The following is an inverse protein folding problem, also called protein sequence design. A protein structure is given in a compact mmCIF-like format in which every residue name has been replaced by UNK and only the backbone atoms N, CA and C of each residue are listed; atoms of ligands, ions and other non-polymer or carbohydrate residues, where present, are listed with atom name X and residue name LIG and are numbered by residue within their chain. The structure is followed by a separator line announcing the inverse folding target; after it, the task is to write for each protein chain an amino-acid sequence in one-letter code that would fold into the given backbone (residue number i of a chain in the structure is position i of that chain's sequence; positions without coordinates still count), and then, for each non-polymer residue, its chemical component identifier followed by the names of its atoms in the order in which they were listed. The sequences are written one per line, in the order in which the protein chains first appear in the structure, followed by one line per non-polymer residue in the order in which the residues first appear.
data_IF_321417029148
#
_entry.id   IF_321417029148
#
_cell.length_a   1.000
_cell.length_b   1.000
_cell.length_c   1.000
_cell.angle_alpha   90.00
_cell.angle_beta   90.00
_cell.angle_gamma   90.00
#
_symmetry.space_group_name_H-M   'P 1'
#
loop_
_entity.id
_entity.type
_entity.pdbx_description
1 polymer ?
#
# COMPACT_ATOMS: atom_id res chain seq x y z
N UNK A 1 -43.44 -49.26 32.62
CA UNK A 1 -41.53 -48.47 32.65
C UNK A 1 -40.87 -49.82 31.23
N UNK A 2 -40.75 -48.99 30.41
CA UNK A 2 -40.62 -47.21 29.64
C UNK A 2 -40.63 -47.27 28.53
N UNK A 3 -41.60 -45.92 28.18
CA UNK A 3 -41.27 -44.99 27.16
C UNK A 3 -40.27 -45.28 25.78
N UNK A 4 -40.76 -45.55 25.10
CA UNK A 4 -39.87 -44.82 23.59
C UNK A 4 -39.79 -43.66 23.27
N UNK A 5 -39.13 -42.86 24.00
CA UNK A 5 -38.69 -41.49 23.49
C UNK A 5 -38.09 -41.37 21.76
N UNK A 6 -38.77 -41.81 20.92
CA UNK A 6 -38.41 -40.79 19.64
C UNK A 6 -38.49 -39.42 19.74
N UNK A 7 -36.72 -39.02 19.77
CA UNK A 7 -36.65 -37.39 19.95
C UNK A 7 -36.88 -37.37 18.12
N UNK A 8 -37.96 -37.30 17.37
CA UNK A 8 -38.09 -36.47 16.64
C UNK A 8 -37.76 -34.45 16.67
N UNK A 9 -36.16 -34.72 15.94
CA UNK A 9 -35.53 -33.41 15.78
C UNK A 9 -36.44 -32.84 14.71
N UNK A 10 -37.12 -31.63 15.04
CA UNK A 10 -37.88 -30.58 13.85
C UNK A 10 -36.98 -29.92 13.63
N UNK A 11 -37.17 -30.68 12.37
CA UNK A 11 -36.03 -29.98 11.24
C UNK A 11 -36.37 -28.81 11.01
N UNK A 12 -36.01 -27.45 11.87
CA UNK A 12 -36.04 -26.28 11.96
C UNK A 12 -36.11 -25.74 10.21
N UNK A 13 -37.42 -25.37 10.06
CA UNK A 13 -37.72 -24.37 8.80
C UNK A 13 -36.53 -23.41 8.34
N UNK A 14 -35.71 -24.00 7.60
CA UNK A 14 -34.76 -22.83 7.08
C UNK A 14 -35.65 -22.07 6.39
N UNK A 15 -35.80 -20.99 6.67
CA UNK A 15 -36.57 -19.99 5.78
C UNK A 15 -35.41 -19.23 4.37
N UNK A 16 -35.60 -19.27 3.74
CA UNK A 16 -34.67 -19.61 2.22
C UNK A 16 -33.99 -18.28 2.38
N UNK A 17 -33.28 -17.75 3.38
CA UNK A 17 -32.70 -16.56 3.64
C UNK A 17 -31.40 -16.76 2.10
N UNK A 18 -31.13 -15.67 1.34
CA UNK A 18 -29.29 -15.76 0.85
C UNK A 18 -28.85 -16.13 1.79
N UNK A 19 -27.13 -17.47 1.69
CA UNK A 19 -26.26 -17.92 2.27
C UNK A 19 -25.06 -16.49 2.29
N UNK A 20 -25.57 -15.09 1.80
CA UNK A 20 -24.59 -14.13 1.58
C UNK A 20 -25.34 -12.82 1.01
N UNK A 21 -25.11 -11.84 1.81
CA UNK A 21 -25.82 -10.19 1.38
C UNK A 21 -24.26 -10.05 0.80
N UNK A 22 -24.57 -8.69 -0.20
CA UNK A 22 -23.56 -7.43 -0.79
C UNK A 22 -23.57 -6.91 0.45
N UNK A 23 -22.07 -6.49 0.18
CA UNK A 23 -21.50 -5.08 1.29
C UNK A 23 -20.56 -4.41 0.31
N UNK A 24 -20.02 -3.38 0.36
CA UNK A 24 -19.34 -2.25 -0.45
C UNK A 24 -17.80 -2.79 -0.06
N UNK A 25 -16.39 -3.01 -0.47
CA UNK A 25 -15.46 -3.44 -0.70
C UNK A 25 -14.75 -3.14 0.83
N UNK A 26 -15.02 -1.69 0.56
CA UNK A 26 -14.29 -0.26 1.60
C UNK A 26 -15.09 0.12 2.94
N UNK A 27 -16.27 -0.91 2.89
CA UNK A 27 -16.15 -0.82 4.29
C UNK A 27 -16.11 -1.83 5.28
N UNK A 28 -15.50 -3.01 4.36
CA UNK A 28 -14.88 -4.53 5.39
C UNK A 28 -13.65 -3.82 6.09
N UNK A 29 -13.94 -4.41 7.12
CA UNK A 29 -12.52 -4.05 8.18
C UNK A 29 -11.58 -5.46 8.36
N UNK A 30 -10.46 -5.10 9.13
CA UNK A 30 -9.59 -6.36 9.17
C UNK A 30 -10.56 -7.30 10.22
N UNK A 31 -10.26 -8.72 9.79
CA UNK A 31 -11.00 -9.80 10.32
C UNK A 31 -12.52 -10.18 10.34
N UNK A 32 -12.72 -9.03 9.20
CA UNK A 32 -14.21 -9.24 8.02
C UNK A 32 -14.09 -10.38 7.18
N UNK A 33 -15.10 -10.94 7.27
CA UNK A 33 -15.23 -11.98 6.10
C UNK A 33 -16.01 -11.74 4.59
N UNK A 34 -15.23 -12.51 3.64
CA UNK A 34 -15.82 -12.06 2.18
C UNK A 34 -15.90 -13.41 1.84
N UNK A 35 -16.51 -13.11 0.76
CA UNK A 35 -16.79 -14.63 -0.23
C UNK A 35 -16.06 -14.48 -1.45
N UNK A 36 -14.89 -15.24 -1.43
CA UNK A 36 -13.91 -15.43 -2.82
C UNK A 36 -14.41 -16.71 -2.82
N UNK A 37 -14.33 -16.56 -4.94
CA UNK A 37 -14.29 -17.65 -5.54
C UNK A 37 -15.40 -18.92 -4.83
N UNK A 38 -16.78 -18.64 -4.27
CA UNK A 38 -17.68 -19.24 -3.58
C UNK A 38 -17.09 -19.91 -2.63
N UNK A 39 -16.20 -19.01 -1.72
CA UNK A 39 -15.26 -20.00 -0.36
C UNK A 39 -15.92 -18.79 0.67
N UNK A 40 -16.03 -18.78 2.04
CA UNK A 40 -15.98 -17.83 3.04
C UNK A 40 -14.29 -17.65 3.56
N UNK A 41 -13.90 -16.55 3.61
CA UNK A 41 -12.41 -16.11 3.51
C UNK A 41 -12.17 -15.09 4.44
N UNK A 42 -11.24 -14.70 5.58
CA UNK A 42 -11.50 -14.17 6.36
C UNK A 42 -10.55 -13.41 5.59
N UNK A 43 -10.69 -11.79 6.04
CA UNK A 43 -10.22 -10.67 5.57
C UNK A 43 -8.99 -10.38 6.40
N UNK A 44 -7.49 -10.28 5.68
CA UNK A 44 -6.53 -9.44 6.24
C UNK A 44 -6.06 -8.57 5.49
N UNK A 45 -5.60 -7.04 6.04
CA UNK A 45 -4.75 -5.94 5.98
C UNK A 45 -3.48 -5.99 6.03
N UNK A 46 -2.89 -6.15 4.60
CA UNK A 46 -0.97 -5.69 4.39
C UNK A 46 -1.13 -4.43 4.10
N UNK A 47 -0.13 -3.86 4.51
CA UNK A 47 0.17 -2.17 4.12
C UNK A 47 1.63 -2.70 4.07
N UNK A 48 1.88 -2.02 2.28
CA UNK A 48 3.29 -2.10 2.10
C UNK A 48 4.14 -0.25 2.55
N UNK A 49 4.97 -0.28 3.14
CA UNK A 49 6.18 0.83 3.23
C UNK A 49 6.44 1.22 1.90
N UNK A 50 5.83 2.75 1.80
CA UNK A 50 6.17 3.74 0.48
C UNK A 50 6.91 3.81 0.37
N UNK A 51 8.48 3.54 1.27
CA UNK A 51 9.74 3.82 0.96
C UNK A 51 10.49 2.84 0.74
N UNK A 52 10.79 1.98 2.05
CA UNK A 52 11.53 0.55 1.53
C UNK A 52 10.78 -0.56 0.73
N UNK A 53 9.49 -0.60 0.66
CA UNK A 53 8.52 -1.90 0.54
C UNK A 53 8.50 -2.96 1.28
N UNK A 54 9.04 -3.01 2.39
CA UNK A 54 8.80 -3.83 3.51
C UNK A 54 7.00 -4.06 3.52
N UNK A 55 6.26 -5.05 3.89
CA UNK A 55 5.32 -4.76 3.85
C UNK A 55 5.12 -5.16 5.63
N UNK A 56 3.56 -4.12 6.26
CA UNK A 56 3.56 -4.36 7.54
C UNK A 56 2.38 -4.80 7.77
N UNK A 57 2.15 -5.55 8.41
CA UNK A 57 0.82 -6.65 9.42
C UNK A 57 0.82 -5.67 10.23
N UNK A 58 -0.24 -5.27 10.57
CA UNK A 58 -0.67 -4.22 11.85
C UNK A 58 -1.85 -4.97 12.41
N UNK A 59 -2.31 -5.49 13.47
CA UNK A 59 -2.59 -5.88 14.21
C UNK A 59 -4.03 -4.83 14.56
N UNK A 60 -4.50 -3.84 14.32
CA UNK A 60 -5.60 -2.97 14.57
C UNK A 60 -6.94 -3.11 15.24
N UNK A 61 -7.15 -3.40 16.67
CA UNK A 61 -8.63 -3.33 16.92
C UNK A 61 -9.53 -2.13 15.58
N UNK A 62 -10.92 -2.74 15.39
CA UNK A 62 -11.57 -2.23 14.60
C UNK A 62 -12.23 -0.63 15.01
N UNK A 63 -12.40 -0.36 16.12
CA UNK A 63 -12.93 0.52 16.85
C UNK A 63 -11.84 1.69 16.89
N UNK A 64 -10.53 1.62 16.96
CA UNK A 64 -9.62 2.78 16.59
C UNK A 64 -9.52 3.72 15.34
N UNK A 65 -9.80 4.59 15.23
CA UNK A 65 -8.85 6.11 14.40
C UNK A 65 -7.78 5.63 13.78
N UNK A 66 -7.21 5.23 12.38
CA UNK A 66 -6.10 4.98 11.98
C UNK A 66 -5.44 6.92 11.49
N UNK A 67 -4.39 7.23 11.94
CA UNK A 67 -3.60 8.53 11.25
C UNK A 67 -3.67 8.07 9.81
N UNK A 68 -3.91 9.55 8.86
CA UNK A 68 -3.58 9.20 7.40
C UNK A 68 -2.81 9.67 7.23
N UNK A 69 -1.16 9.35 6.48
CA UNK A 69 -0.31 10.64 6.55
C UNK A 69 -0.93 11.49 5.09
N UNK A 70 -0.30 12.86 5.33
CA UNK A 70 -0.51 14.01 3.43
C UNK A 70 0.91 13.08 3.06
N UNK A 71 0.53 12.74 1.59
CA UNK A 71 1.48 12.34 0.84
C UNK A 71 1.76 13.53 -0.41
N UNK A 72 2.87 14.22 -0.11
CA UNK A 72 3.30 15.08 -1.28
C UNK A 72 4.12 14.50 -2.10
N UNK A 73 3.97 14.88 -3.24
CA UNK A 73 4.71 14.61 -4.30
C UNK A 73 4.97 15.89 -5.45
N UNK A 74 6.19 16.24 -5.08
CA UNK A 74 7.08 17.31 -5.56
C UNK A 74 7.93 17.12 -6.84
N UNK A 75 7.72 17.72 -7.85
CA UNK A 75 8.92 17.55 -9.17
C UNK A 75 9.97 18.74 -8.73
N UNK A 76 11.30 18.55 -9.07
CA UNK A 76 12.46 19.33 -8.77
C UNK A 76 12.95 18.67 -10.06
N UNK A 77 13.97 20.31 -11.04
CA UNK A 77 14.85 19.74 -11.54
C UNK A 77 15.93 19.62 -11.11
N UNK A 78 17.10 18.30 -11.35
CA UNK A 78 18.23 17.99 -11.09
C UNK A 78 19.27 19.01 -11.51
N UNK A 79 19.88 20.03 -10.66
CA UNK A 79 20.94 21.11 -11.16
C UNK A 79 22.03 20.51 -10.77
N UNK A 80 22.07 20.06 -9.85
CA UNK A 80 24.05 19.45 -9.37
C UNK A 80 23.84 18.39 -8.68
N UNK A 81 24.67 17.45 -8.34
CA UNK A 81 24.78 16.28 -7.47
C UNK A 81 26.28 16.64 -6.89
N UNK A 82 26.05 16.66 -5.76
CA UNK A 82 27.34 17.28 -4.59
C UNK A 82 28.11 15.53 -4.25
N UNK A 83 29.41 15.96 -4.61
CA UNK A 83 30.41 14.52 -4.52
C UNK A 83 29.92 14.21 -2.81
N UNK A 84 29.35 14.75 -2.01
CA UNK A 84 29.10 14.05 -1.10
C UNK A 84 27.40 13.20 -0.94
N UNK A 85 27.03 13.01 -1.74
CA UNK A 85 26.07 11.90 -2.37
C UNK A 85 24.59 12.60 -1.60
N UNK A 86 24.52 14.51 -2.59
CA UNK A 86 23.58 14.75 -2.16
C UNK A 86 23.12 15.58 -3.71
N UNK A 87 21.43 15.72 -3.71
CA UNK A 87 20.85 15.96 -5.29
C UNK A 87 20.10 17.18 -4.48
N UNK A 88 20.25 18.02 -4.71
CA UNK A 88 19.86 19.72 -4.45
C UNK A 88 19.45 19.23 -2.69
N UNK A 89 20.55 19.17 -2.27
CA UNK A 89 20.49 19.01 -0.30
C UNK A 89 19.10 17.44 -0.21
N UNK A 90 18.93 17.25 -0.81
CA UNK A 90 18.37 15.48 -0.42
C UNK A 90 19.07 14.41 -0.94
N UNK A 91 18.93 13.48 0.28
CA UNK A 91 19.84 12.42 0.07
C UNK A 91 19.56 11.58 -1.39
N UNK A 92 20.51 11.16 -1.84
CA UNK A 92 20.45 10.44 -2.63
C UNK A 92 19.60 8.75 -2.74
N UNK A 93 18.66 8.34 -3.55
CA UNK A 93 17.91 7.31 -3.52
C UNK A 93 18.82 6.09 -3.04
N UNK A 94 17.97 5.72 -2.05
CA UNK A 94 18.73 4.04 -1.69
C UNK A 94 18.39 2.68 -2.80
N UNK A 95 17.94 3.34 -3.75
CA UNK A 95 17.49 1.93 -4.88
C UNK A 95 18.95 2.37 -5.80
N UNK A 96 19.77 1.50 -6.24
CA UNK A 96 20.70 1.65 -6.42
C UNK A 96 20.72 1.17 -8.52
N UNK A 97 19.09 1.21 -8.94
CA UNK A 97 18.92 1.14 -9.91
C UNK A 97 18.57 3.26 -10.24
N UNK A 98 18.30 3.60 -9.26
CA UNK A 98 17.73 4.50 -9.48
C UNK A 98 18.80 5.74 -9.59
N UNK A 99 19.76 5.26 -8.51
CA UNK A 99 20.93 6.42 -8.29
C UNK A 99 21.95 6.04 -9.28
N UNK A 100 21.99 4.99 -10.28
CA UNK A 100 22.89 4.74 -11.38
C UNK A 100 21.89 5.53 -12.66
N UNK A 101 20.96 5.73 -13.00
CA UNK A 101 20.13 6.45 -13.70
C UNK A 101 20.22 7.48 -13.64
N UNK A 102 20.19 8.41 -12.27
CA UNK A 102 20.68 9.92 -11.98
C UNK A 102 21.99 10.27 -12.59
N UNK A 103 22.85 9.31 -11.84
CA UNK A 103 24.20 9.30 -12.22
C UNK A 103 24.77 9.66 -13.45
N UNK A 104 24.20 8.07 -14.33
CA UNK A 104 24.29 8.26 -16.13
C UNK A 104 23.85 9.48 -16.37
N UNK A 105 22.79 9.69 -16.40
CA UNK A 105 22.04 10.51 -17.16
C UNK A 105 22.58 12.59 -16.96
N UNK A 106 22.91 12.33 -15.53
CA UNK A 106 23.76 13.34 -15.18
C UNK A 106 24.88 13.49 -15.86
N UNK A 107 25.60 12.61 -16.03
CA UNK A 107 26.95 12.42 -16.85
C UNK A 107 26.87 12.64 -18.24
N UNK A 108 25.66 12.02 -18.84
CA UNK A 108 25.61 11.88 -20.49
C UNK A 108 24.97 13.49 -20.61
N UNK A 109 24.90 14.71 -19.58
CA UNK A 109 24.87 16.46 -20.10
C UNK A 109 22.90 16.43 -20.42
N UNK A 110 21.82 15.71 -19.60
CA UNK A 110 20.39 15.50 -19.91
C UNK A 110 20.23 16.55 -18.85
N UNK A 111 18.91 17.03 -19.08
CA UNK A 111 17.99 17.68 -17.99
C UNK A 111 17.42 17.08 -17.61
N UNK A 112 17.29 16.76 -16.02
CA UNK A 112 16.60 15.58 -15.51
C UNK A 112 15.99 15.97 -14.42
N UNK A 113 14.42 15.95 -14.49
CA UNK A 113 13.66 15.99 -13.11
C UNK A 113 13.07 14.99 -12.35
N UNK A 114 13.28 14.83 -10.94
CA UNK A 114 13.38 13.93 -10.07
C UNK A 114 12.18 13.88 -9.48
N UNK A 115 11.24 13.20 -9.26
CA UNK A 115 10.15 13.19 -8.40
C UNK A 115 10.24 12.84 -6.86
N UNK A 116 10.25 13.61 -6.22
CA UNK A 116 10.50 13.64 -4.50
C UNK A 116 9.12 13.54 -3.77
N UNK A 117 8.93 12.18 -2.76
CA UNK A 117 8.16 11.85 -2.02
C UNK A 117 8.14 12.39 -0.60
N UNK A 118 7.42 13.38 -0.24
CA UNK A 118 7.53 13.98 0.94
C UNK A 118 6.51 13.50 1.99
N UNK A 119 6.66 12.28 3.12
CA UNK A 119 5.50 11.78 4.04
C UNK A 119 5.90 11.63 5.71
N UNK A 120 5.29 12.61 5.95
CA UNK A 120 5.92 12.16 7.85
C UNK A 120 7.07 13.15 8.45
N UNK A 121 7.88 13.81 7.44
CA UNK A 121 8.75 14.80 7.67
C UNK A 121 9.84 14.07 6.90
N UNK A 122 9.59 12.69 6.39
CA UNK A 122 10.89 11.49 5.55
C UNK A 122 11.15 12.27 4.13
N UNK A 123 11.90 12.26 3.47
CA UNK A 123 11.64 12.44 2.03
C UNK A 123 12.68 11.90 0.92
N UNK A 124 12.37 11.09 -0.01
CA UNK A 124 13.18 10.19 -0.73
C UNK A 124 12.77 10.52 -2.18
N UNK A 125 13.35 10.45 -2.91
CA UNK A 125 13.43 10.25 -4.62
C UNK A 125 12.88 9.42 -4.88
N UNK A 126 11.47 8.90 -6.10
CA UNK A 126 11.31 7.83 -5.90
C UNK A 126 10.92 7.67 -7.76
N UNK A 127 11.12 8.42 -8.63
CA UNK A 127 11.35 8.49 -9.68
C UNK A 127 12.01 9.79 -10.66
N UNK A 128 12.76 9.33 -11.73
CA UNK A 128 13.38 10.56 -12.46
C UNK A 128 12.64 10.54 -13.94
N UNK A 129 12.32 11.41 -14.44
CA UNK A 129 11.95 11.75 -15.72
C UNK A 129 12.99 12.74 -16.69
N UNK A 130 13.47 11.92 -17.67
CA UNK A 130 14.52 12.45 -18.69
C UNK A 130 13.82 13.36 -19.32
N UNK A 131 13.97 15.03 -19.50
CA UNK A 131 13.03 16.24 -19.88
C UNK A 131 14.08 16.16 -21.34
N UNK A 132 14.92 15.76 -21.73
CA UNK A 132 15.86 16.18 -23.15
C UNK A 132 17.24 16.96 -23.04
N UNK A 133 17.75 17.03 -23.77
CA UNK A 133 19.20 17.64 -23.86
C UNK A 133 19.44 19.02 -23.53
N UNK A 134 20.20 19.63 -22.14
CA UNK A 134 20.05 20.65 -21.74
C UNK A 134 20.61 21.38 -23.29
N UNK A 135 20.22 22.42 -23.81
CA UNK A 135 20.75 23.22 -25.12
C UNK A 135 21.57 24.19 -24.24
#
# INVERSE_FOLDING_TARGET
MSDSEDHQFDSKADAGASKTYPQQAGTVRKNGYLVIKNRPCKCHFVASDIFNGKKLEDIVPSLHNCDVPHVNCTEYQLIDISEDGFVNDLRLPTDDNLLSQIKDGFGEGKDLVVTVMSVMGEEQICALKDIGPRN
#
